data_IF_180292191871
#
_entry.id   IF_180292191871
#
_cell.length_a   1.000
_cell.length_b   1.000
_cell.length_c   1.000
_cell.angle_alpha   90.00
_cell.angle_beta   90.00
_cell.angle_gamma   90.00
#
_symmetry.space_group_name_H-M   'P 1'
#
loop_
_entity.id
_entity.type
_entity.pdbx_description
1 polymer ?
#
# COMPACT_ATOMS: atom_id res chain seq x y z
N UNK A 1 5.02 5.74 -21.62
CA UNK A 1 6.88 5.67 -20.92
C UNK A 1 6.27 5.51 -19.31
N UNK A 2 6.48 4.26 -18.54
CA UNK A 2 6.63 3.96 -17.53
C UNK A 2 7.93 4.89 -17.07
N UNK A 3 7.96 5.91 -15.89
CA UNK A 3 9.05 6.18 -15.23
C UNK A 3 9.85 5.44 -14.03
N UNK A 4 11.38 5.08 -13.91
CA UNK A 4 11.54 4.21 -13.21
C UNK A 4 12.17 5.33 -11.52
N UNK A 5 11.55 5.10 -10.51
CA UNK A 5 12.39 5.37 -9.38
C UNK A 5 12.88 4.74 -8.37
N UNK A 6 13.66 5.04 -7.49
CA UNK A 6 14.02 4.08 -6.38
C UNK A 6 12.83 4.63 -5.42
N UNK A 7 12.47 3.41 -4.72
CA UNK A 7 11.70 3.49 -3.42
C UNK A 7 12.26 3.20 -2.67
N UNK A 8 11.84 3.87 -1.27
CA UNK A 8 11.87 2.60 0.13
C UNK A 8 11.57 1.84 0.38
N UNK A 9 11.49 0.82 1.38
CA UNK A 9 10.81 -0.01 1.51
C UNK A 9 9.25 -0.01 1.80
N UNK A 10 9.20 0.89 2.53
CA UNK A 10 7.19 1.32 2.51
C UNK A 10 6.65 1.85 1.54
N UNK A 11 7.40 2.45 0.70
CA UNK A 11 6.73 3.13 -0.28
C UNK A 11 6.49 1.72 -1.10
N UNK A 12 7.42 0.92 -1.65
CA UNK A 12 7.61 -0.14 -2.14
C UNK A 12 6.28 -1.34 -1.65
N UNK A 13 5.66 -1.73 -0.17
CA UNK A 13 4.80 -2.40 0.22
C UNK A 13 4.09 -1.81 0.27
N UNK A 14 3.71 -0.30 0.75
CA UNK A 14 2.56 0.27 -0.01
C UNK A 14 1.93 -0.13 -1.58
N UNK A 15 2.73 0.25 -2.39
CA UNK A 15 2.70 -0.50 -3.60
C UNK A 15 1.74 -1.58 -4.06
N UNK A 16 2.87 -2.28 -3.34
CA UNK A 16 2.45 -3.44 -4.23
C UNK A 16 0.85 -4.41 -2.65
N UNK A 17 0.74 -3.52 -1.99
CA UNK A 17 -0.68 -4.26 -0.93
C UNK A 17 -1.77 -3.64 -1.88
N UNK A 18 -1.57 -2.11 -2.41
CA UNK A 18 -2.74 -1.86 -3.10
C UNK A 18 -2.70 -2.42 -4.69
N UNK A 19 -1.53 -2.77 -5.39
CA UNK A 19 -2.22 -4.21 -6.51
C UNK A 19 -2.67 -5.22 -5.70
N UNK A 20 -2.13 -5.61 -4.50
CA UNK A 20 -2.91 -7.34 -4.61
C UNK A 20 -4.36 -6.65 -3.90
N UNK A 21 -4.70 -5.30 -2.74
CA UNK A 21 -5.83 -5.16 -2.86
C UNK A 21 -6.57 -5.26 -3.98
N UNK A 22 -6.00 -4.67 -5.07
CA UNK A 22 -7.48 -4.89 -6.50
C UNK A 22 -7.52 -6.28 -7.43
N UNK A 23 -6.26 -7.20 -6.88
CA UNK A 23 -6.76 -8.27 -7.38
C UNK A 23 -7.28 -9.57 -6.61
N UNK A 24 -7.31 -8.96 -5.15
CA UNK A 24 -8.18 -9.72 -4.36
C UNK A 24 -9.64 -9.34 -4.40
N UNK A 25 -10.70 -10.54 -5.57
CA UNK A 25 -11.91 -10.40 -5.82
C UNK A 25 -12.55 -11.71 -4.86
N UNK A 26 -13.66 -11.55 -4.07
CA UNK A 26 -14.89 -10.28 -4.13
C UNK A 26 -14.70 -9.28 -3.88
N UNK A 27 -13.62 -9.18 -2.45
CA UNK A 27 -14.43 -7.96 -1.53
C UNK A 27 -12.76 -7.82 -1.08
N UNK A 28 -12.08 -6.79 -1.85
CA UNK A 28 -10.28 -6.77 -0.92
C UNK A 28 -10.08 -6.59 -0.10
N UNK A 29 -9.57 -7.22 0.36
CA UNK A 29 -9.25 -7.95 2.14
C UNK A 29 -9.70 -6.72 2.88
N UNK A 30 -10.49 -7.03 4.12
CA UNK A 30 -10.32 -6.06 4.98
C UNK A 30 -9.26 -6.13 5.53
N UNK A 31 -8.28 -7.12 5.75
CA UNK A 31 -6.74 -6.88 6.43
C UNK A 31 -6.14 -6.28 5.28
N UNK A 32 -6.08 -6.65 4.19
CA UNK A 32 -5.31 -5.43 3.20
C UNK A 32 -5.71 -3.87 3.21
N UNK A 33 -6.87 -4.35 3.71
CA UNK A 33 -7.42 -2.36 3.57
C UNK A 33 -6.72 -1.37 4.72
N UNK A 34 -7.04 -2.41 5.77
CA UNK A 34 -6.49 -1.75 7.49
C UNK A 34 -4.88 -1.73 6.57
N UNK A 35 -3.95 -3.12 6.73
CA UNK A 35 -2.75 -2.79 5.96
C UNK A 35 -1.92 -1.51 5.08
N UNK A 36 -2.95 -1.05 3.72
CA UNK A 36 -3.01 0.19 3.26
C UNK A 36 -2.85 1.31 4.21
N UNK A 37 -4.33 1.04 4.99
CA UNK A 37 -4.25 2.71 6.04
C UNK A 37 -2.85 2.87 6.96
N UNK A 38 -2.63 1.49 7.48
CA UNK A 38 -1.02 2.00 8.44
C UNK A 38 -0.17 2.21 7.73
N UNK A 39 0.15 1.66 6.03
CA UNK A 39 1.08 2.55 5.49
C UNK A 39 1.18 3.66 4.80
N UNK A 40 -0.31 4.04 4.93
CA UNK A 40 -0.27 5.41 4.57
C UNK A 40 -0.25 6.31 5.69
N UNK A 41 -0.42 5.95 6.88
CA UNK A 41 -0.30 7.07 7.87
C UNK A 41 1.28 7.19 8.77
N UNK A 42 1.71 5.71 8.22
CA UNK A 42 3.46 5.97 8.18
C UNK A 42 4.54 6.38 7.12
N UNK A 43 3.88 6.40 5.67
CA UNK A 43 4.28 7.83 5.29
C UNK A 43 4.48 8.83 4.94
N UNK A 44 3.10 9.60 5.93
CA UNK A 44 3.03 10.90 6.41
C UNK A 44 3.28 11.22 7.88
N UNK A 45 4.39 10.70 8.29
CA UNK A 45 5.10 10.37 9.97
C UNK A 45 3.53 11.08 10.51
N UNK A 46 2.34 10.58 10.61
CA UNK A 46 1.16 10.38 11.78
C UNK A 46 1.45 9.90 12.45
N UNK A 47 1.37 9.73 13.85
CA UNK A 47 0.72 8.60 14.86
C UNK A 47 -0.75 8.34 15.16
N UNK A 48 -1.01 7.15 15.46
CA UNK A 48 -2.51 6.76 14.80
C UNK A 48 -3.43 7.30 16.48
#
# INVERSE_FOLDING_TARGET
MKRKLALTETEFDFIETVRNYKKSYPNGSPELRWYINRLFMELLDEDY
#
